data_IF_420518126881
#
_entry.id   IF_420518126881
#
_cell.length_a   1.000
_cell.length_b   1.000
_cell.length_c   1.000
_cell.angle_alpha   90.00
_cell.angle_beta   90.00
_cell.angle_gamma   90.00
#
_symmetry.space_group_name_H-M   'P 1'
#
loop_
_entity.id
_entity.type
_entity.pdbx_description
1 polymer ?
#
# COMPACT_ATOMS: atom_id res chain seq x y z
N UNK A 1 -114.09 58.97 1.71
CA UNK A 1 -113.19 59.41 1.03
C UNK A 1 -111.62 59.12 1.61
N UNK A 2 -112.42 58.39 2.64
CA UNK A 2 -111.45 57.57 3.98
C UNK A 2 -110.88 56.60 3.93
N UNK A 3 -111.84 55.25 2.89
CA UNK A 3 -110.92 54.22 2.71
C UNK A 3 -110.01 53.67 1.67
N UNK A 4 -110.16 55.05 0.36
CA UNK A 4 -109.14 55.29 -0.12
C UNK A 4 -107.06 56.08 0.06
N UNK A 5 -107.70 56.76 0.94
CA UNK A 5 -106.65 57.05 1.95
C UNK A 5 -105.70 55.98 2.74
N UNK A 6 -106.76 55.21 3.22
CA UNK A 6 -106.39 53.69 4.08
C UNK A 6 -105.67 53.00 2.99
N UNK A 7 -105.83 52.32 2.00
CA UNK A 7 -105.67 52.01 1.12
C UNK A 7 -104.40 52.01 0.49
N UNK A 8 -104.29 53.88 0.49
CA UNK A 8 -102.73 54.24 -0.14
C UNK A 8 -101.53 54.30 0.65
N UNK A 9 -102.41 54.46 1.99
CA UNK A 9 -101.54 54.94 3.19
C UNK A 9 -101.06 52.63 3.04
N UNK A 10 -101.23 52.04 3.31
CA UNK A 10 -100.96 50.80 3.17
C UNK A 10 -100.35 49.96 2.32
N UNK A 11 -100.45 50.65 0.81
CA UNK A 11 -99.49 50.30 -0.28
C UNK A 11 -98.71 51.12 -0.02
N UNK A 12 -98.23 52.11 0.80
CA UNK A 12 -96.76 53.21 0.74
C UNK A 12 -96.55 52.49 1.63
N UNK A 13 -96.76 51.98 2.80
CA UNK A 13 -95.65 51.06 3.66
C UNK A 13 -95.86 49.88 3.19
N UNK A 14 -96.72 48.93 2.41
CA UNK A 14 -95.69 47.42 1.69
C UNK A 14 -94.54 48.05 0.97
N UNK A 15 -94.96 49.63 -0.24
CA UNK A 15 -93.11 49.58 -0.87
C UNK A 15 -92.59 49.93 0.24
N UNK A 16 -92.56 50.59 0.84
CA UNK A 16 -91.66 50.84 2.15
C UNK A 16 -90.77 49.57 2.79
N UNK A 17 -91.55 48.51 3.21
CA UNK A 17 -91.07 47.33 3.44
C UNK A 17 -90.21 46.59 2.17
N UNK A 18 -90.73 46.66 1.20
CA UNK A 18 -90.17 45.72 -0.14
C UNK A 18 -88.67 46.57 -0.65
N UNK A 19 -88.88 47.89 -0.15
CA UNK A 19 -87.79 48.55 -0.33
C UNK A 19 -86.76 48.48 0.54
N UNK A 20 -87.07 48.66 1.80
CA UNK A 20 -86.09 48.16 3.33
C UNK A 20 -85.39 46.74 2.60
N UNK A 21 -86.64 45.60 2.75
CA UNK A 21 -85.95 44.19 2.42
C UNK A 21 -84.90 44.20 1.10
N UNK A 22 -85.37 44.65 0.28
CA UNK A 22 -84.44 44.73 -0.65
C UNK A 22 -82.95 45.37 -1.01
N UNK A 23 -83.17 46.59 0.19
CA UNK A 23 -81.74 46.72 0.54
C UNK A 23 -81.42 45.98 1.36
N UNK A 24 -81.92 45.47 2.42
CA UNK A 24 -80.82 45.14 3.37
C UNK A 24 -80.71 43.25 3.15
N UNK A 25 -81.44 42.83 1.84
CA UNK A 25 -80.83 41.47 1.47
C UNK A 25 -79.63 41.93 0.65
N UNK A 26 -79.82 43.14 0.03
CA UNK A 26 -78.59 43.50 -1.07
C UNK A 26 -77.01 43.70 -0.15
N UNK A 27 -77.25 44.28 1.05
CA UNK A 27 -76.23 44.77 1.76
C UNK A 27 -75.73 43.62 2.62
N UNK A 28 -76.48 42.36 3.13
CA UNK A 28 -76.27 40.99 3.39
C UNK A 28 -75.86 40.69 2.82
N UNK A 29 -75.78 40.60 1.84
CA UNK A 29 -74.84 39.62 0.41
C UNK A 29 -73.76 39.98 0.06
N UNK A 30 -73.98 41.32 -0.30
CA UNK A 30 -72.51 42.23 -0.22
C UNK A 30 -71.13 41.99 0.93
N UNK A 31 -71.76 42.31 2.23
CA UNK A 31 -70.92 42.13 3.38
C UNK A 31 -71.22 40.54 3.57
N UNK A 32 -71.68 39.58 3.41
CA UNK A 32 -71.21 37.82 3.15
C UNK A 32 -70.29 37.83 2.04
N UNK A 33 -70.10 38.57 1.18
CA UNK A 33 -68.97 38.43 -0.36
C UNK A 33 -67.51 38.99 0.12
N UNK A 34 -67.66 40.53 0.79
CA UNK A 34 -66.32 40.50 1.25
C UNK A 34 -65.70 39.87 2.33
N UNK A 35 -66.77 39.64 3.73
CA UNK A 35 -66.39 38.83 4.49
C UNK A 35 -65.35 37.15 3.70
N UNK A 36 -65.93 36.89 3.08
CA UNK A 36 -65.48 35.66 2.56
C UNK A 36 -64.45 35.68 1.57
N UNK A 37 -64.30 36.87 1.13
CA UNK A 37 -63.30 37.11 0.03
C UNK A 37 -61.82 37.39 1.25
N UNK A 38 -62.36 38.25 2.01
CA UNK A 38 -61.00 38.69 3.22
C UNK A 38 -60.59 36.93 3.98
N UNK A 39 -61.81 36.28 4.13
CA UNK A 39 -61.25 34.86 4.50
C UNK A 39 -60.47 33.74 4.15
N UNK A 40 -60.97 34.38 2.29
CA UNK A 40 -59.73 33.42 1.35
C UNK A 40 -58.75 34.33 1.37
N UNK A 41 -58.64 35.90 1.34
CA UNK A 41 -57.11 36.53 1.47
C UNK A 41 -56.56 35.99 2.34
N UNK A 42 -57.06 35.89 3.39
CA UNK A 42 -56.36 35.24 5.18
C UNK A 42 -55.80 33.77 4.80
N UNK A 43 -56.79 32.59 4.32
CA UNK A 43 -56.29 31.45 4.58
C UNK A 43 -55.32 31.22 3.31
N UNK A 44 -55.24 32.27 1.67
CA UNK A 44 -53.77 32.06 0.89
C UNK A 44 -52.70 33.14 1.21
N UNK A 45 -52.78 34.54 2.54
CA UNK A 45 -51.78 34.43 3.25
C UNK A 45 -51.21 33.72 4.11
N UNK A 46 -51.90 32.46 4.94
CA UNK A 46 -51.71 31.43 5.50
C UNK A 46 -50.62 30.43 4.82
N UNK A 47 -51.58 29.95 3.75
CA UNK A 47 -50.81 29.17 2.55
C UNK A 47 -49.88 29.53 2.31
N UNK A 48 -49.23 30.86 1.97
CA UNK A 48 -48.24 31.59 1.72
C UNK A 48 -46.68 31.57 2.44
N UNK A 49 -47.60 31.80 3.90
CA UNK A 49 -46.23 31.71 4.66
C UNK A 49 -45.86 30.67 5.55
N UNK A 50 -47.02 29.12 5.46
CA UNK A 50 -46.04 28.23 5.25
C UNK A 50 -45.48 27.49 4.14
N UNK A 51 -45.71 28.10 2.77
CA UNK A 51 -45.05 27.57 1.89
C UNK A 51 -43.20 28.35 1.71
N UNK A 52 -43.41 29.75 2.45
CA UNK A 52 -42.23 30.14 2.50
C UNK A 52 -41.27 29.38 3.41
N UNK A 53 -41.97 29.05 4.81
CA UNK A 53 -41.36 28.37 5.77
C UNK A 53 -41.16 27.14 5.41
N UNK A 54 -41.89 26.15 4.74
CA UNK A 54 -41.19 25.12 4.40
C UNK A 54 -39.65 25.05 3.06
N UNK A 55 -40.17 26.21 2.18
CA UNK A 55 -38.80 26.54 1.53
C UNK A 55 -37.75 27.10 2.38
N UNK A 56 -37.86 27.62 3.54
CA UNK A 56 -36.38 28.00 4.20
C UNK A 56 -35.89 27.20 4.48
N UNK A 57 -36.99 25.78 5.22
CA UNK A 57 -36.33 24.83 6.02
C UNK A 57 -35.17 23.73 4.57
N UNK A 58 -35.64 23.65 3.51
CA UNK A 58 -35.54 22.81 2.45
C UNK A 58 -34.09 23.43 2.22
N UNK A 59 -34.02 24.84 2.39
CA UNK A 59 -32.45 25.52 1.51
C UNK A 59 -31.62 25.31 3.17
N UNK A 60 -32.28 25.05 4.43
CA UNK A 60 -31.68 24.87 5.48
C UNK A 60 -30.48 23.40 5.41
N UNK A 61 -31.71 22.55 5.44
CA UNK A 61 -31.28 21.01 4.98
C UNK A 61 -30.35 20.92 3.98
N UNK A 62 -30.56 21.62 2.83
CA UNK A 62 -29.50 21.74 1.53
C UNK A 62 -28.45 22.19 1.87
N UNK A 63 -28.13 23.31 2.82
CA UNK A 63 -27.11 23.71 3.19
C UNK A 63 -26.11 22.90 4.10
N UNK A 64 -27.22 22.41 5.06
CA UNK A 64 -26.67 21.01 5.91
C UNK A 64 -25.93 20.13 5.30
N UNK A 65 -26.73 19.21 4.40
CA UNK A 65 -25.59 18.61 3.50
C UNK A 65 -24.83 18.74 2.89
N UNK A 66 -24.65 20.25 2.48
CA UNK A 66 -23.76 20.53 1.71
C UNK A 66 -22.45 20.50 2.58
N UNK A 67 -22.59 21.01 3.69
CA UNK A 67 -21.52 21.23 4.81
C UNK A 67 -20.77 19.35 4.80
N UNK A 68 -21.75 18.91 5.11
CA UNK A 68 -21.34 17.13 5.60
C UNK A 68 -21.19 16.77 4.57
N UNK A 69 -21.13 17.11 3.00
CA UNK A 69 -20.45 16.55 1.69
C UNK A 69 -18.93 17.16 1.89
N UNK A 70 -19.00 18.56 1.98
CA UNK A 70 -17.91 19.17 2.10
C UNK A 70 -16.74 18.64 3.83
N UNK A 71 -17.05 18.07 4.51
CA UNK A 71 -16.30 17.72 5.67
C UNK A 71 -16.48 16.32 5.37
N UNK A 72 -17.43 15.12 4.69
CA UNK A 72 -16.74 14.17 4.33
C UNK A 72 -15.46 14.13 3.10
N UNK A 73 -15.66 14.68 2.61
CA UNK A 73 -14.45 15.06 1.32
C UNK A 73 -13.35 15.24 1.85
N UNK A 74 -13.31 16.01 3.02
CA UNK A 74 -12.04 16.75 3.84
C UNK A 74 -11.70 15.47 4.46
N UNK A 75 -12.19 14.47 5.39
CA UNK A 75 -11.82 13.93 5.81
C UNK A 75 -11.01 12.46 4.93
N UNK A 76 -11.87 12.22 3.83
CA UNK A 76 -11.63 11.55 2.43
C UNK A 76 -9.97 11.60 1.93
N UNK A 77 -10.05 13.05 1.77
CA UNK A 77 -8.34 13.68 1.45
C UNK A 77 -7.28 13.44 2.67
N UNK A 78 -7.78 13.45 3.82
CA UNK A 78 -7.22 13.38 4.55
C UNK A 78 -6.78 11.91 5.25
N UNK A 79 -7.55 10.84 4.86
CA UNK A 79 -7.29 9.54 4.76
C UNK A 79 -6.28 9.05 3.54
N UNK A 80 -6.56 9.44 2.62
CA UNK A 80 -5.97 9.26 1.01
C UNK A 80 -4.22 9.71 1.85
N UNK A 81 -4.28 11.03 1.74
CA UNK A 81 -2.59 11.46 2.11
C UNK A 81 -2.08 10.54 3.48
N UNK A 82 -2.85 10.12 4.44
CA UNK A 82 -2.26 9.23 5.40
C UNK A 82 -2.08 8.05 4.49
N UNK A 83 -2.67 7.23 3.96
CA UNK A 83 -2.33 5.89 3.33
C UNK A 83 -1.36 6.34 2.48
N UNK A 84 -0.96 7.71 1.40
CA UNK A 84 0.32 7.70 0.87
C UNK A 84 1.64 7.56 1.41
N UNK A 85 1.28 8.63 1.92
CA UNK A 85 2.46 8.82 3.56
C UNK A 85 2.65 7.70 4.26
N UNK A 86 1.91 6.71 4.58
CA UNK A 86 2.32 5.08 5.04
C UNK A 86 2.72 4.63 3.81
N UNK A 87 2.40 4.42 2.19
CA UNK A 87 2.82 3.68 1.43
C UNK A 87 3.83 3.96 0.95
N UNK A 88 4.81 5.63 0.85
CA UNK A 88 5.77 5.67 0.60
C UNK A 88 6.50 5.27 1.83
N UNK A 89 6.58 5.58 2.95
CA UNK A 89 7.44 5.22 3.94
C UNK A 89 7.77 3.70 3.91
N UNK A 90 6.75 2.79 3.57
CA UNK A 90 6.92 1.40 3.52
C UNK A 90 7.79 1.20 2.12
N UNK A 91 7.91 2.08 1.33
CA UNK A 91 8.59 1.31 -0.56
C UNK A 91 9.90 2.49 0.06
N UNK A 92 10.15 3.39 0.42
CA UNK A 92 11.34 3.55 1.13
C UNK A 92 12.42 2.24 2.35
N UNK A 93 11.45 2.02 2.75
CA UNK A 93 12.03 1.09 3.71
C UNK A 93 12.57 -0.20 3.40
N UNK A 94 11.42 -0.62 2.06
CA UNK A 94 12.07 -1.78 1.78
C UNK A 94 13.08 -1.21 0.60
N UNK A 95 13.24 -0.23 -0.11
CA UNK A 95 14.28 -0.30 -0.90
C UNK A 95 15.80 0.09 -0.12
N UNK A 96 15.71 0.35 1.38
CA UNK A 96 16.89 0.73 2.10
C UNK A 96 17.27 -0.88 2.45
N UNK A 97 16.15 -1.45 2.76
CA UNK A 97 16.68 -3.42 3.14
C UNK A 97 16.75 -3.78 1.88
N UNK A 98 16.24 -3.55 0.70
CA UNK A 98 16.95 -4.15 -0.27
C UNK A 98 18.41 -3.73 -0.85
N UNK A 99 18.58 -2.43 -0.49
CA UNK A 99 20.31 -2.04 -0.66
C UNK A 99 20.85 -2.53 0.15
N UNK A 100 20.82 -2.42 1.38
CA UNK A 100 21.03 -3.48 2.46
C UNK A 100 21.39 -5.26 2.04
N UNK A 101 20.91 -5.74 1.50
CA UNK A 101 20.63 -7.10 0.78
C UNK A 101 21.48 -7.06 -0.42
N UNK A 102 21.64 -6.42 -1.01
CA UNK A 102 22.60 -6.26 -2.32
C UNK A 102 23.73 -6.06 -1.94
N UNK A 103 24.38 -5.04 -0.68
CA UNK A 103 25.30 -4.92 -0.04
C UNK A 103 26.29 -6.18 -0.02
N UNK A 104 25.16 -7.02 1.47
CA UNK A 104 25.81 -8.47 1.72
C UNK A 104 26.23 -9.42 0.60
N UNK A 105 25.43 -8.98 -0.02
CA UNK A 105 25.39 -10.35 -1.48
C UNK A 105 26.88 -10.10 -2.02
N UNK A 106 27.12 -8.61 -2.42
CA UNK A 106 27.75 -8.43 -3.15
C UNK A 106 29.55 -8.74 -2.15
N UNK A 107 29.57 -8.07 -1.02
CA UNK A 107 30.33 -8.72 0.48
C UNK A 107 30.25 -10.39 0.41
N UNK A 108 29.28 -11.24 0.04
CA UNK A 108 29.56 -12.29 0.16
C UNK A 108 30.19 -12.94 -1.18
N UNK A 109 29.97 -12.52 -2.41
CA UNK A 109 30.72 -12.77 -3.36
C UNK A 109 32.03 -12.44 -3.58
N UNK A 110 32.43 -11.48 -3.16
CA UNK A 110 33.69 -11.14 -2.85
C UNK A 110 34.48 -11.71 -1.99
N UNK A 111 33.99 -12.55 -0.83
CA UNK A 111 34.61 -13.54 0.03
C UNK A 111 34.81 -14.61 -0.60
N UNK A 112 33.75 -15.37 -1.73
CA UNK A 112 33.95 -16.49 -2.11
C UNK A 112 35.03 -16.42 -3.40
N UNK A 113 34.95 -15.65 -3.95
CA UNK A 113 36.08 -15.02 -5.11
C UNK A 113 37.58 -15.05 -4.62
N UNK A 114 37.57 -14.48 -3.02
CA UNK A 114 38.60 -14.29 -2.54
C UNK A 114 39.24 -15.91 -1.96
N UNK A 115 38.08 -17.21 -1.87
CA UNK A 115 38.66 -18.39 -1.37
C UNK A 115 38.98 -19.08 -2.45
N UNK A 116 38.45 -18.48 -3.38
CA UNK A 116 38.57 -19.12 -4.64
C UNK A 116 40.02 -18.86 -5.39
N UNK A 117 40.65 -17.41 -5.00
CA UNK A 117 42.04 -17.54 -5.72
C UNK A 117 43.22 -18.22 -4.20
N UNK A 118 42.65 -17.85 -3.32
CA UNK A 118 43.30 -18.97 -2.15
C UNK A 118 43.93 -20.22 -2.52
N UNK A 119 42.41 -20.73 -3.31
CA UNK A 119 42.76 -21.91 -3.10
C UNK A 119 43.82 -22.31 -4.49
N UNK A 120 44.08 -21.62 -5.35
CA UNK A 120 44.49 -21.58 -6.86
C UNK A 120 46.08 -21.51 -6.12
N UNK A 121 46.12 -20.17 -5.81
CA UNK A 121 47.67 -19.86 -5.08
C UNK A 121 48.07 -20.97 -4.39
N UNK A 122 47.21 -21.59 -3.22
CA UNK A 122 47.73 -22.90 -2.72
C UNK A 122 48.01 -24.18 -3.45
N UNK A 123 46.88 -24.57 -4.63
CA UNK A 123 47.51 -25.48 -5.51
C UNK A 123 49.05 -25.34 -6.18
N UNK A 124 49.25 -24.12 -6.68
CA UNK A 124 50.68 -23.83 -7.32
C UNK A 124 51.58 -24.21 -6.34
N UNK A 125 51.40 -23.46 -4.94
CA UNK A 125 52.23 -23.88 -4.03
C UNK A 125 53.02 -24.80 -3.70
N UNK A 126 51.38 -26.23 -3.47
CA UNK A 126 51.63 -27.55 -3.27
C UNK A 126 52.63 -28.06 -4.18
N UNK A 127 52.03 -27.50 -5.53
CA UNK A 127 52.51 -28.34 -6.77
C UNK A 127 54.30 -27.98 -6.97
N UNK A 128 54.21 -26.63 -6.25
CA UNK A 128 56.42 -26.33 -6.49
C UNK A 128 56.86 -26.69 -5.14
N UNK A 129 56.28 -27.17 -4.15
CA UNK A 129 56.71 -28.03 -2.67
C UNK A 129 56.72 -29.88 -3.57
N UNK A 130 56.05 -30.36 -3.84
CA UNK A 130 56.43 -31.98 -4.60
C UNK A 130 57.14 -31.88 -5.29
N UNK A 131 57.47 -30.81 -6.19
CA UNK A 131 58.68 -30.91 -6.99
C UNK A 131 60.21 -30.42 -6.84
N UNK A 132 60.05 -29.84 -5.23
CA UNK A 132 61.42 -29.68 -4.60
C UNK A 132 61.37 -30.73 -3.66
N UNK A 133 60.52 -31.62 -3.07
CA UNK A 133 60.57 -32.60 -2.63
C UNK A 133 61.02 -33.74 -3.27
N UNK A 134 60.91 -33.92 -4.58
CA UNK A 134 61.43 -34.96 -5.80
C UNK A 134 62.75 -34.41 -5.75
N UNK A 135 63.29 -33.15 -6.05
CA UNK A 135 64.68 -32.34 -6.60
C UNK A 135 65.97 -33.01 -5.11
N UNK A 136 64.90 -32.92 -3.92
CA UNK A 136 65.47 -33.06 -2.90
C UNK A 136 65.89 -35.05 -2.80
N UNK A 137 64.87 -35.68 -3.01
CA UNK A 137 65.23 -36.99 -2.89
C UNK A 137 66.18 -37.62 -4.16
N UNK A 138 66.40 -36.86 -5.36
CA UNK A 138 67.44 -36.48 -6.17
C UNK A 138 68.66 -36.55 -5.97
N UNK A 139 69.10 -35.07 -5.11
CA UNK A 139 70.13 -34.94 -4.56
C UNK A 139 70.78 -35.95 -4.03
N UNK A 140 69.72 -36.44 -2.35
CA UNK A 140 70.42 -37.16 -1.73
C UNK A 140 70.75 -38.70 -2.35
N UNK A 141 69.96 -39.07 -2.93
CA UNK A 141 70.61 -40.50 -3.72
C UNK A 141 71.49 -39.86 -4.59
N UNK A 142 71.92 -38.85 -5.10
CA UNK A 142 73.05 -39.07 -6.00
C UNK A 142 74.29 -38.49 -4.76
N UNK A 143 74.32 -37.75 -3.70
CA UNK A 143 75.12 -37.92 -2.77
C UNK A 143 75.06 -38.93 -2.24
N UNK A 144 74.43 -39.86 -1.70
CA UNK A 144 74.23 -41.28 -0.91
C UNK A 144 75.74 -42.48 -2.10
N UNK A 145 75.36 -41.58 -3.06
CA UNK A 145 76.15 -42.82 -4.25
C UNK A 145 77.45 -42.18 -4.32
N UNK A 146 77.79 -40.74 -4.37
CA UNK A 146 79.07 -40.01 -4.35
C UNK A 146 79.80 -40.77 -2.83
N UNK A 147 79.23 -40.47 -2.06
CA UNK A 147 79.62 -41.00 -0.43
C UNK A 147 79.95 -42.67 -0.63
N UNK A 148 78.97 -43.36 -1.85
CA UNK A 148 79.50 -45.11 -1.84
C UNK A 148 81.21 -45.09 -2.75
N UNK A 149 81.30 -44.22 -3.48
CA UNK A 149 82.56 -44.27 -4.39
C UNK A 149 83.66 -43.72 -3.75
N UNK A 150 83.31 -42.68 -2.90
CA UNK A 150 84.32 -41.59 -1.71
C UNK A 150 85.27 -43.03 -0.86
N UNK A 151 83.83 -43.45 0.04
CA UNK A 151 84.50 -44.29 0.96
C UNK A 151 84.78 -46.03 0.27
N UNK A 152 84.30 -46.40 -0.70
CA UNK A 152 84.32 -47.51 -1.58
C UNK A 152 85.99 -47.92 -2.13
N UNK A 153 86.38 -46.64 -2.00
CA UNK A 153 88.16 -46.33 -2.54
C UNK A 153 88.69 -46.45 -1.57
N UNK A 154 88.69 -45.96 -0.46
CA UNK A 154 89.50 -46.35 0.73
C UNK A 154 89.52 -47.47 1.27
N UNK A 155 88.54 -48.46 1.14
CA UNK A 155 88.76 -49.84 1.71
C UNK A 155 89.69 -50.83 0.69
N UNK A 156 90.12 -50.12 -0.11
CA UNK A 156 91.03 -50.83 -0.62
C UNK A 156 92.08 -51.53 -0.29
N UNK A 157 92.29 -51.35 1.03
CA UNK A 157 93.51 -51.75 1.80
C UNK A 157 93.01 -52.00 3.92
N UNK A 158 93.13 -53.24 3.59
CA UNK A 158 92.84 -53.90 5.23
C UNK A 158 91.63 -54.67 5.18
N UNK A 159 91.96 -55.56 5.21
CA UNK A 159 91.01 -56.85 6.32
C UNK A 159 91.40 -56.91 7.88
N UNK A 160 90.55 -56.34 8.48
CA UNK A 160 90.29 -57.96 9.77
C UNK A 160 89.03 -58.08 10.22
N UNK A 161 88.35 -58.96 11.01
CA UNK A 161 87.01 -59.40 11.71
C UNK A 161 87.15 -59.26 12.75
N UNK A 162 86.15 -58.33 13.43
CA UNK A 162 85.03 -59.46 14.25
C UNK A 162 84.14 -58.62 15.28
N UNK A 163 83.03 -59.27 15.43
CA UNK A 163 81.81 -58.53 15.54
C UNK A 163 80.90 -58.81 17.46
N UNK A 164 79.78 -57.95 17.19
CA UNK A 164 78.49 -57.70 17.90
C UNK A 164 77.75 -56.27 18.58
N UNK A 165 76.91 -56.64 17.99
CA UNK A 165 75.75 -55.32 18.83
C UNK A 165 75.80 -54.19 19.30
N UNK A 166 75.01 -53.09 18.74
CA UNK A 166 73.59 -53.64 19.31
C UNK A 166 73.02 -52.64 18.28
N UNK A 167 71.91 -53.28 17.47
CA UNK A 167 71.04 -52.59 16.53
C UNK A 167 70.03 -52.01 17.16
N UNK A 168 70.02 -50.48 17.35
CA UNK A 168 68.94 -49.63 17.52
C UNK A 168 68.23 -49.30 16.42
N UNK A 169 66.92 -50.29 16.52
CA UNK A 169 66.14 -50.15 15.17
C UNK A 169 65.57 -48.76 15.48
N UNK A 170 66.00 -47.75 14.59
CA UNK A 170 64.90 -46.34 14.57
C UNK A 170 63.86 -46.88 13.50
N UNK A 171 62.73 -47.26 13.96
CA UNK A 171 61.66 -47.49 13.75
C UNK A 171 61.02 -46.25 13.03
N UNK A 172 60.77 -45.42 12.00
CA UNK A 172 60.08 -44.61 11.22
C UNK A 172 58.49 -45.23 11.79
N UNK A 173 57.91 -44.76 12.54
CA UNK A 173 56.31 -45.15 12.77
C UNK A 173 55.88 -44.99 11.12
N UNK A 174 55.37 -46.02 10.27
CA UNK A 174 55.05 -46.38 9.32
C UNK A 174 53.02 -46.01 9.63
N UNK A 175 52.67 -44.47 9.80
CA UNK A 175 51.47 -43.93 9.77
C UNK A 175 51.60 -43.04 8.97
N UNK A 176 50.51 -42.66 7.99
CA UNK A 176 50.17 -41.61 7.12
C UNK A 176 50.93 -42.15 5.88
N UNK A 177 50.68 -43.20 4.88
CA UNK A 177 50.81 -43.43 3.81
C UNK A 177 49.75 -44.08 3.49
N UNK A 178 48.55 -44.78 4.01
CA UNK A 178 47.07 -44.81 3.57
C UNK A 178 46.38 -44.14 4.57
N UNK A 179 45.56 -43.43 3.28
CA UNK A 179 44.47 -42.11 3.07
C UNK A 179 44.66 -40.86 3.15
N UNK A 180 45.24 -41.02 1.89
CA UNK A 180 45.20 -40.06 0.63
C UNK A 180 44.70 -40.73 -1.17
N UNK A 181 44.63 -41.68 -0.89
CA UNK A 181 43.45 -42.44 -2.14
C UNK A 181 42.19 -41.44 -1.79
N UNK A 182 41.97 -40.48 -2.31
CA UNK A 182 41.09 -39.79 -2.80
C UNK A 182 40.67 -39.18 -3.96
N UNK A 183 40.92 -40.50 -4.69
CA UNK A 183 39.73 -40.84 -5.47
C UNK A 183 39.83 -39.25 -5.75
N UNK A 184 39.54 -39.35 -7.26
CA UNK A 184 38.97 -38.82 -8.75
C UNK A 184 37.38 -39.16 -8.68
N UNK A 185 36.92 -38.56 -7.63
CA UNK A 185 35.11 -38.28 -7.78
C UNK A 185 34.93 -36.94 -7.69
N UNK A 186 35.00 -36.01 -8.68
CA UNK A 186 33.64 -35.79 -8.88
C UNK A 186 32.21 -36.30 -8.64
N UNK A 187 31.43 -35.88 -7.97
CA UNK A 187 30.34 -35.78 -8.21
C UNK A 187 29.98 -34.67 -8.61
N UNK A 188 29.40 -34.18 -9.74
CA UNK A 188 28.76 -33.59 -10.39
C UNK A 188 27.28 -34.16 -9.71
N UNK A 189 26.93 -32.76 -8.81
CA UNK A 189 25.23 -33.01 -9.06
C UNK A 189 25.05 -32.01 -7.91
N UNK A 190 25.16 -30.33 -7.86
CA UNK A 190 24.11 -29.66 -7.45
C UNK A 190 23.13 -29.48 -8.03
N UNK A 191 22.20 -30.27 -7.75
CA UNK A 191 20.92 -29.80 -8.54
C UNK A 191 20.64 -28.52 -8.35
N UNK A 192 20.07 -27.48 -9.58
CA UNK A 192 19.20 -26.42 -9.28
C UNK A 192 18.09 -26.20 -7.90
N UNK A 193 18.38 -25.64 -7.01
CA UNK A 193 17.59 -25.37 -6.02
C UNK A 193 16.53 -24.46 -6.73
N UNK A 194 15.43 -25.00 -6.96
CA UNK A 194 13.98 -24.68 -7.69
C UNK A 194 13.71 -23.29 -6.79
N UNK A 195 14.38 -22.17 -7.39
CA UNK A 195 13.63 -20.69 -7.03
C UNK A 195 11.98 -21.25 -7.19
N UNK A 196 11.77 -21.63 -6.25
CA UNK A 196 10.16 -21.26 -6.40
C UNK A 196 9.82 -20.30 -5.93
N UNK A 197 9.65 -18.98 -7.09
CA UNK A 197 8.35 -17.70 -6.53
C UNK A 197 7.96 -17.95 -5.55
N UNK A 198 8.02 -17.40 -4.62
CA UNK A 198 6.91 -17.42 -3.31
C UNK A 198 6.10 -16.54 -4.16
N UNK A 199 4.87 -17.13 -4.67
CA UNK A 199 3.67 -16.58 -4.45
C UNK A 199 3.13 -16.18 -3.37
N UNK A 200 2.30 -15.11 -3.97
CA UNK A 200 1.75 -13.90 -2.81
C UNK A 200 0.87 -15.14 -1.72
N UNK A 201 1.26 -15.36 -0.69
CA UNK A 201 0.15 -16.14 0.32
C UNK A 201 -0.16 -14.38 1.08
N UNK A 202 -1.40 -14.77 1.22
CA UNK A 202 -2.11 -13.38 2.00
C UNK A 202 -1.92 -13.71 3.35
N UNK A 203 -1.59 -12.62 4.12
CA UNK A 203 -1.39 -12.21 5.69
C UNK A 203 -2.97 -12.29 6.23
N UNK A 204 -3.63 -13.60 6.21
CA UNK A 204 -5.00 -13.77 7.10
C UNK A 204 -4.25 -14.63 8.37
N UNK A 205 -5.46 -13.77 9.37
CA UNK A 205 -5.21 -14.42 11.03
C UNK A 205 -3.95 -13.89 11.89
N UNK A 206 -4.28 -13.09 12.58
CA UNK A 206 -3.71 -12.19 13.45
C UNK A 206 -3.90 -13.57 15.09
N UNK A 207 -2.93 -13.03 16.24
CA UNK A 207 -2.90 -13.08 17.27
C UNK A 207 -2.23 -15.01 17.56
N UNK A 208 -1.76 -14.35 18.33
CA UNK A 208 -1.06 -14.74 19.99
C UNK A 208 -0.21 -14.02 20.97
N UNK A 209 -0.27 -12.98 21.40
CA UNK A 209 0.16 -12.58 23.18
C UNK A 209 1.22 -12.43 23.12
N UNK A 210 1.71 -10.76 23.51
CA UNK A 210 2.35 -10.27 24.76
C UNK A 210 3.78 -10.59 24.93
N UNK A 211 4.41 -9.44 24.93
CA UNK A 211 5.56 -8.97 25.72
C UNK A 211 5.24 -7.33 25.75
N UNK A 212 5.33 -7.21 26.64
CA UNK A 212 5.42 -5.25 27.13
C UNK A 212 6.74 -4.85 27.48
N UNK A 213 6.92 -3.77 26.79
CA UNK A 213 7.74 -2.91 27.00
C UNK A 213 7.36 -1.33 26.75
N UNK A 214 7.41 -0.41 27.46
CA UNK A 214 6.72 0.76 27.67
C UNK A 214 7.42 1.76 27.09
N UNK A 215 6.14 2.53 26.61
CA UNK A 215 7.06 4.07 25.77
C UNK A 215 4.97 4.69 25.63
N UNK A 216 5.17 5.70 26.54
CA UNK A 216 4.03 6.75 27.03
C UNK A 216 4.27 6.94 25.60
N UNK A 217 2.47 7.33 25.31
CA UNK A 217 1.83 8.29 24.16
C UNK A 217 0.21 8.63 24.71
N UNK A 218 0.27 9.48 25.20
CA UNK A 218 -1.45 9.29 25.74
C UNK A 218 -2.58 9.74 24.57
N UNK A 219 -3.16 9.38 24.10
CA UNK A 219 -4.07 9.80 23.06
C UNK A 219 -5.24 9.32 23.58
N UNK A 220 -6.07 10.29 23.86
CA UNK A 220 -7.40 10.16 24.45
C UNK A 220 -8.56 9.47 23.73
N UNK A 221 -8.76 8.57 24.04
CA UNK A 221 -10.22 7.04 23.70
C UNK A 221 -10.59 7.39 24.33
N UNK A 222 -12.04 8.79 24.48
CA UNK A 222 -13.20 8.67 24.95
C UNK A 222 -14.35 9.03 24.32
N UNK A 223 -15.03 7.99 24.33
CA UNK A 223 -16.60 8.35 23.88
C UNK A 223 -17.07 9.30 22.43
N UNK A 224 -16.69 8.18 21.18
CA UNK A 224 -17.91 8.16 20.17
C UNK A 224 -18.33 6.44 19.86
N UNK A 225 -17.97 5.46 20.21
CA UNK A 225 -18.32 4.49 20.08
C UNK A 225 -19.63 3.04 20.79
N UNK A 226 -20.37 4.18 20.81
CA UNK A 226 -21.33 3.78 21.62
C UNK A 226 -22.95 4.19 21.54
N UNK A 227 -22.86 5.43 20.32
CA UNK A 227 -24.29 6.17 19.80
C UNK A 227 -24.65 5.44 18.46
N UNK A 228 -23.93 4.27 17.66
CA UNK A 228 -24.30 4.14 16.53
C UNK A 228 -24.67 2.45 16.46
N UNK A 229 -25.67 2.07 17.96
CA UNK A 229 -26.31 0.87 17.84
C UNK A 229 -27.68 1.18 17.63
N UNK A 230 -27.84 2.50 17.69
CA UNK A 230 -29.48 3.21 17.62
C UNK A 230 -30.30 2.65 16.77
N UNK A 231 -29.80 3.04 15.28
CA UNK A 231 -30.75 3.24 13.69
C UNK A 231 -31.06 1.84 13.48
N UNK A 232 -31.30 0.96 13.73
CA UNK A 232 -31.77 -0.23 12.66
C UNK A 232 -33.57 -0.22 12.55
N UNK A 233 -33.79 0.32 11.15
CA UNK A 233 -35.14 0.51 10.64
C UNK A 233 -35.08 -0.73 9.40
N UNK A 234 -36.06 -1.25 8.88
CA UNK A 234 -36.01 -2.43 8.10
C UNK A 234 -36.45 -2.48 7.02
N UNK A 235 -35.30 -3.11 6.04
CA UNK A 235 -35.46 -3.52 4.74
C UNK A 235 -36.56 -2.46 3.90
N UNK A 236 -35.96 -2.13 2.46
CA UNK A 236 -36.81 -2.13 1.27
C UNK A 236 -35.66 -2.99 0.57
N UNK A 237 -36.13 -4.09 -0.57
CA UNK A 237 -35.34 -4.62 -1.29
C UNK A 237 -35.17 -3.80 -2.77
N UNK A 238 -34.10 -3.32 -3.22
CA UNK A 238 -34.21 -2.55 -4.19
C UNK A 238 -33.20 -2.90 -5.26
N UNK A 239 -34.14 -3.56 -6.05
CA UNK A 239 -33.31 -4.54 -7.52
C UNK A 239 -32.32 -3.57 -8.06
N UNK A 240 -31.00 -4.27 -8.05
CA UNK A 240 -29.58 -3.77 -9.07
C UNK A 240 -30.37 -4.18 -10.29
N UNK A 241 -30.17 -3.17 -11.23
CA UNK A 241 -30.05 -3.61 -12.57
C UNK A 241 -28.83 -3.51 -12.99
N UNK A 242 -28.51 -4.68 -13.43
CA UNK A 242 -27.03 -4.45 -14.34
C UNK A 242 -27.29 -3.37 -15.42
N UNK A 243 -26.00 -2.29 -15.83
CA UNK A 243 -25.87 -2.01 -16.79
C UNK A 243 -24.89 -2.40 -17.09
N UNK A 244 -24.11 -2.87 -17.94
CA UNK A 244 -22.73 -3.32 -18.81
C UNK A 244 -21.99 -1.85 -19.32
N UNK A 245 -21.02 -2.05 -18.83
CA UNK A 245 -20.04 -1.07 -19.70
C UNK A 245 -20.73 -0.48 -20.88
N UNK A 246 -20.24 0.93 -20.98
CA UNK A 246 -19.36 1.84 -22.05
C UNK A 246 -18.99 3.03 -21.31
N UNK A 247 -18.33 3.30 -20.51
CA UNK A 247 -17.42 4.63 -20.16
C UNK A 247 -16.08 4.73 -20.03
N UNK A 248 -15.26 3.33 -20.50
CA UNK A 248 -13.86 3.58 -20.64
C UNK A 248 -13.20 4.35 -21.82
N UNK A 249 -14.19 4.28 -22.89
CA UNK A 249 -13.79 4.85 -24.55
C UNK A 249 -13.85 6.55 -24.31
N UNK A 250 -14.80 7.19 -23.54
CA UNK A 250 -14.95 8.65 -23.52
C UNK A 250 -13.61 9.24 -22.68
N UNK A 251 -13.29 8.45 -21.48
CA UNK A 251 -12.63 9.10 -20.79
C UNK A 251 -11.08 8.86 -21.28
N UNK A 252 -10.28 8.14 -22.18
CA UNK A 252 -9.50 7.63 -23.16
C UNK A 252 -9.54 8.74 -24.27
N UNK A 253 -10.89 8.98 -25.13
CA UNK A 253 -10.65 10.19 -25.89
C UNK A 253 -10.63 11.77 -25.56
N UNK A 254 -11.22 11.87 -24.22
CA UNK A 254 -11.13 13.26 -23.76
C UNK A 254 -9.50 13.30 -23.41
N UNK A 255 -9.30 12.67 -22.86
CA UNK A 255 -7.81 12.50 -22.21
C UNK A 255 -6.57 12.74 -23.19
N UNK A 256 -6.66 11.84 -24.70
CA UNK A 256 -6.11 12.35 -25.78
C UNK A 256 -6.16 13.64 -26.76
N UNK A 257 -7.57 14.28 -26.82
CA UNK A 257 -7.77 15.37 -26.57
C UNK A 257 -7.50 16.48 -25.52
N UNK A 258 -7.06 16.54 -25.08
CA UNK A 258 -6.48 17.55 -23.89
C UNK A 258 -5.04 17.62 -23.90
N UNK A 259 -4.54 16.26 -24.32
CA UNK A 259 -2.97 16.22 -24.21
C UNK A 259 -2.01 16.12 -25.85
N UNK A 260 -3.54 16.55 -26.67
CA UNK A 260 -2.57 17.33 -27.87
C UNK A 260 -2.95 18.57 -28.28
N UNK A 261 -3.17 19.61 -27.30
CA UNK A 261 -3.55 20.47 -27.13
C UNK A 261 -2.38 21.08 -26.05
N UNK A 262 -1.66 20.58 -25.29
CA UNK A 262 -0.50 20.67 -24.87
C UNK A 262 0.86 20.19 -25.15
N UNK A 263 1.48 20.55 -26.62
CA UNK A 263 2.46 20.81 -26.24
C UNK A 263 3.11 22.31 -27.29
N UNK A 264 4.24 22.83 -26.31
CA UNK A 264 4.34 23.93 -26.44
C UNK A 264 4.56 24.59 -28.00
N UNK A 265 4.54 25.58 -28.79
CA UNK A 265 4.83 26.43 -29.64
C UNK A 265 6.07 27.50 -28.44
N UNK A 266 7.25 27.20 -27.70
CA UNK A 266 8.02 28.00 -27.20
C UNK A 266 9.52 28.02 -28.58
N UNK A 267 9.18 28.93 -29.26
CA UNK A 267 10.19 29.16 -30.20
C UNK A 267 9.67 30.33 -31.20
N UNK A 268 10.88 31.50 -31.15
CA UNK A 268 10.13 33.01 -31.39
C UNK A 268 9.08 33.55 -30.58
N UNK A 269 9.91 34.37 -29.76
CA UNK A 269 10.06 35.61 -29.34
C UNK A 269 11.11 35.87 -28.19
N UNK A 270 12.43 35.84 -28.57
CA UNK A 270 13.36 37.20 -27.56
C UNK A 270 14.31 37.29 -28.35
N UNK A 271 13.63 37.74 -29.36
CA UNK A 271 14.61 39.55 -29.80
C UNK A 271 13.80 40.58 -29.72
N UNK A 272 14.35 42.15 -29.07
CA UNK A 272 13.57 43.39 -28.60
C UNK A 272 13.05 43.56 -27.42
N UNK A 273 13.66 43.57 -26.55
CA UNK A 273 13.85 45.10 -25.62
C UNK A 273 14.75 45.00 -24.96
N UNK A 274 15.61 45.77 -24.67
CA UNK A 274 16.48 46.20 -23.67
C UNK A 274 17.99 45.87 -24.16
#
# INVERSE_FOLDING_TARGET
>A
MELSQLLNEIRANYEKLLTRNQIETVLSTRIQLEEDMSKKMDKDEEALKAAQAELKEARRQWHHLQVEIESLQAVERGLENSLHASEQHYQMQLQDLEAVIEGLEKELQEVRRGIEKQLQEHEMLLNTKMRLEQEIATYRRLLEKEEIRYYGCIQGEKKEQKPTTSRVGFVLPSAIINEISFSTKLPQKYEDEKVETVTKQAILNGNVVKESTEARGTIQRVTLFKELEGCVLPHKKIRRPAAQTKDENLVAMVTRIVLQSHHPNFSICQAQCD
#
